data_IF_470848707040
#
_entry.id   IF_470848707040
#
_cell.length_a   1.000
_cell.length_b   1.000
_cell.length_c   1.000
_cell.angle_alpha   90.00
_cell.angle_beta   90.00
_cell.angle_gamma   90.00
#
_symmetry.space_group_name_H-M   'P 1'
#
loop_
_entity.id
_entity.type
_entity.pdbx_description
1 polymer ?
#
# COMPACT_ATOMS: atom_id res chain seq x y z
N UNK A 1 10.63 -12.17 27.67
CA UNK A 1 11.68 -12.17 26.82
C UNK A 1 10.84 -11.70 25.60
N UNK A 2 11.40 -10.55 24.94
CA UNK A 2 11.26 -10.26 23.24
C UNK A 2 11.71 -11.20 22.39
N UNK A 3 11.32 -11.40 21.22
CA UNK A 3 11.99 -12.40 20.44
C UNK A 3 13.29 -12.05 20.14
N UNK A 4 13.68 -10.56 19.25
CA UNK A 4 14.97 -10.57 19.69
C UNK A 4 15.86 -10.80 20.43
N UNK A 5 15.71 -10.59 21.76
CA UNK A 5 16.38 -11.16 23.38
C UNK A 5 16.99 -12.58 23.01
N UNK A 6 15.65 -13.08 23.13
CA UNK A 6 15.42 -14.66 23.34
C UNK A 6 16.86 -14.97 21.72
N UNK A 7 16.47 -14.66 20.39
CA UNK A 7 17.29 -15.03 19.42
C UNK A 7 18.66 -14.60 19.82
N UNK A 8 18.89 -13.41 20.27
CA UNK A 8 20.81 -13.08 20.33
C UNK A 8 21.02 -13.86 21.75
N UNK A 9 20.21 -14.49 22.67
CA UNK A 9 20.96 -15.43 24.13
C UNK A 9 20.92 -16.81 23.23
N UNK A 10 19.93 -17.20 22.73
CA UNK A 10 20.21 -18.84 22.04
C UNK A 10 21.46 -18.32 21.03
N UNK A 11 21.68 -17.63 20.25
CA UNK A 11 23.20 -17.56 19.20
C UNK A 11 24.15 -17.33 20.46
N UNK A 12 24.06 -17.22 21.22
CA UNK A 12 25.41 -16.80 22.18
C UNK A 12 25.18 -17.91 23.13
N UNK A 13 24.24 -18.65 23.43
CA UNK A 13 24.70 -20.03 23.84
C UNK A 13 25.41 -20.99 23.29
N UNK A 14 24.57 -21.26 22.13
CA UNK A 14 24.98 -22.32 21.27
C UNK A 14 26.62 -21.58 20.70
N UNK A 15 27.17 -20.51 20.63
CA UNK A 15 28.91 -20.05 20.35
C UNK A 15 29.56 -20.39 21.89
N UNK A 16 29.37 -20.55 23.17
CA UNK A 16 29.75 -21.15 24.00
C UNK A 16 29.40 -22.12 24.49
N UNK A 17 28.61 -23.13 24.12
CA UNK A 17 28.60 -24.52 23.75
C UNK A 17 29.31 -25.35 22.81
N UNK A 18 29.76 -24.38 22.13
CA UNK A 18 30.92 -25.06 20.88
C UNK A 18 29.46 -25.48 19.80
N UNK A 19 28.44 -25.25 19.85
CA UNK A 19 27.84 -25.78 18.55
C UNK A 19 27.35 -25.03 17.55
N UNK A 20 28.28 -25.36 16.37
CA UNK A 20 28.07 -24.35 15.55
C UNK A 20 29.21 -23.33 15.16
N UNK A 21 29.91 -23.03 16.36
CA UNK A 21 30.30 -21.96 16.59
C UNK A 21 31.41 -21.07 15.88
N UNK A 22 31.85 -21.64 14.57
CA UNK A 22 33.03 -21.44 13.84
C UNK A 22 32.26 -20.52 12.71
N UNK A 23 30.60 -21.18 12.51
CA UNK A 23 29.88 -20.96 11.93
C UNK A 23 28.52 -19.19 12.26
N UNK A 24 28.45 -19.72 13.32
CA UNK A 24 28.11 -18.55 13.94
C UNK A 24 28.54 -17.17 14.49
N UNK A 25 29.82 -17.48 14.68
CA UNK A 25 30.59 -16.18 15.07
C UNK A 25 31.23 -15.31 13.79
N UNK A 26 31.28 -16.55 12.22
CA UNK A 26 31.30 -15.60 11.01
C UNK A 26 29.92 -15.19 10.75
N UNK A 27 28.69 -15.39 10.79
CA UNK A 27 27.46 -14.85 10.38
C UNK A 27 26.57 -14.73 11.19
N UNK A 28 26.63 -14.10 12.49
CA UNK A 28 25.79 -13.83 13.72
C UNK A 28 24.95 -12.77 13.17
N UNK A 29 25.23 -11.74 12.70
CA UNK A 29 24.43 -10.73 12.09
C UNK A 29 23.39 -11.14 11.15
N UNK A 30 24.05 -12.35 9.93
CA UNK A 30 22.84 -12.66 9.38
C UNK A 30 21.54 -13.69 9.54
N UNK A 31 22.26 -14.77 10.84
CA UNK A 31 21.28 -15.43 11.03
C UNK A 31 20.59 -15.41 12.55
N UNK A 32 20.49 -13.68 13.12
CA UNK A 32 20.15 -12.99 14.13
C UNK A 32 18.99 -12.35 13.32
N UNK A 33 19.24 -11.60 12.34
CA UNK A 33 18.61 -10.73 11.20
C UNK A 33 17.54 -11.83 10.77
N UNK A 34 17.92 -12.62 10.38
CA UNK A 34 17.28 -13.97 9.38
C UNK A 34 16.16 -14.59 10.57
N UNK A 35 16.29 -14.87 11.65
CA UNK A 35 15.70 -15.45 12.54
C UNK A 35 14.86 -14.47 13.10
N UNK A 36 15.16 -13.17 12.93
CA UNK A 36 14.43 -11.97 13.50
C UNK A 36 12.90 -11.85 12.74
N UNK A 37 13.54 -10.96 11.46
CA UNK A 37 13.33 -11.04 10.32
C UNK A 37 12.40 -12.17 10.01
N UNK A 38 11.38 -13.25 10.38
CA UNK A 38 10.47 -13.91 10.07
C UNK A 38 9.78 -12.53 8.91
N UNK A 39 9.71 -13.46 7.58
CA UNK A 39 8.45 -12.89 6.66
C UNK A 39 6.84 -13.27 7.33
N UNK A 40 6.57 -12.00 8.05
CA UNK A 40 5.32 -12.01 8.59
C UNK A 40 4.22 -11.71 7.14
N UNK A 41 3.55 -12.79 6.28
CA UNK A 41 2.99 -12.92 5.33
C UNK A 41 1.56 -12.29 5.51
N UNK A 42 0.74 -12.30 6.91
CA UNK A 42 -0.23 -11.98 7.21
C UNK A 42 -0.44 -10.38 7.21
N UNK A 43 1.23 -9.81 7.91
CA UNK A 43 0.89 -8.13 7.91
C UNK A 43 0.81 -7.30 6.37
N UNK A 44 1.87 -7.90 5.67
CA UNK A 44 2.42 -7.78 4.30
C UNK A 44 1.09 -8.23 3.07
N UNK A 45 0.36 -9.10 3.41
CA UNK A 45 -1.15 -8.95 3.12
C UNK A 45 -2.29 -8.44 3.52
N UNK A 46 -2.21 -8.31 4.55
CA UNK A 46 -2.83 -6.58 5.08
C UNK A 46 -2.42 -5.25 4.81
N UNK A 47 -1.38 -4.96 4.57
CA UNK A 47 -0.51 -3.85 4.27
C UNK A 47 -1.52 -4.17 2.82
N UNK A 48 -1.32 -4.68 1.95
CA UNK A 48 -1.40 -4.87 0.56
C UNK A 48 -2.97 -5.02 0.60
N UNK A 49 -3.58 -5.52 0.79
CA UNK A 49 -5.24 -5.29 0.80
C UNK A 49 -5.75 -4.15 1.24
N UNK A 50 -5.21 -3.62 1.98
CA UNK A 50 -5.95 -2.01 2.59
C UNK A 50 -5.84 -1.46 1.09
N UNK A 51 -4.20 -0.90 0.93
CA UNK A 51 -3.68 -0.32 -0.42
C UNK A 51 -4.80 -0.75 -1.63
N UNK A 52 -5.23 -1.92 -1.73
CA UNK A 52 -5.82 -1.99 -3.06
C UNK A 52 -7.59 -1.90 -2.72
N UNK A 53 -7.81 -1.80 -1.36
CA UNK A 53 -9.33 -1.06 -0.94
C UNK A 53 -9.22 0.38 -1.42
N UNK A 54 -8.57 0.65 -0.74
CA UNK A 54 -8.46 2.37 -0.99
C UNK A 54 -8.10 2.90 -2.44
N UNK A 55 -7.35 2.40 -3.32
CA UNK A 55 -7.28 2.67 -4.66
C UNK A 55 -8.49 2.32 -5.29
N UNK A 56 -9.38 1.43 -4.91
CA UNK A 56 -10.80 0.76 -5.50
C UNK A 56 -11.72 2.26 -5.03
N UNK A 57 -11.70 2.47 -3.97
CA UNK A 57 -12.80 3.63 -3.88
C UNK A 57 -12.23 4.95 -3.73
N UNK A 58 -11.33 5.24 -3.97
CA UNK A 58 -10.70 6.64 -4.77
C UNK A 58 -11.20 6.03 -6.50
N UNK A 59 -10.92 5.05 -6.57
CA UNK A 59 -11.40 4.74 -8.43
C UNK A 59 -12.83 5.09 -8.47
N UNK A 60 -13.50 4.53 -7.57
CA UNK A 60 -15.12 4.29 -7.63
C UNK A 60 -15.61 6.14 -7.35
N UNK A 61 -15.30 6.62 -6.54
CA UNK A 61 -15.67 8.05 -6.62
C UNK A 61 -15.32 8.88 -7.62
N UNK A 62 -14.15 8.57 -8.34
CA UNK A 62 -13.24 9.28 -9.55
C UNK A 62 -14.21 8.97 -10.50
N UNK A 63 -14.91 7.76 -10.72
CA UNK A 63 -15.49 7.12 -11.39
C UNK A 63 -17.17 7.25 -11.76
N UNK A 64 -17.61 7.79 -10.54
CA UNK A 64 -18.73 8.35 -10.13
C UNK A 64 -18.84 9.68 -10.19
N UNK A 65 -17.77 10.24 -10.56
CA UNK A 65 -18.13 11.68 -10.52
C UNK A 65 -18.00 12.34 -11.68
N UNK A 66 -16.68 11.31 -12.82
CA UNK A 66 -17.18 11.16 -14.30
C UNK A 66 -18.31 10.88 -15.01
N UNK A 67 -18.96 9.84 -14.61
CA UNK A 67 -20.45 9.47 -15.05
C UNK A 67 -21.21 10.74 -14.79
N UNK A 68 -20.92 11.12 -13.69
CA UNK A 68 -22.03 12.36 -12.97
C UNK A 68 -22.03 13.42 -13.70
N UNK A 69 -20.95 13.97 -14.09
CA UNK A 69 -20.29 15.18 -15.03
C UNK A 69 -20.34 14.73 -16.43
N UNK A 70 -20.70 13.53 -16.99
CA UNK A 70 -20.87 13.18 -18.60
C UNK A 70 -22.64 13.42 -18.61
N UNK A 71 -23.38 12.97 -17.53
CA UNK A 71 -24.85 12.90 -17.75
C UNK A 71 -25.09 14.27 -17.31
N UNK A 72 -24.65 15.00 -16.54
CA UNK A 72 -25.28 16.77 -16.55
C UNK A 72 -24.71 17.18 -17.89
N UNK A 73 -23.20 16.92 -18.82
CA UNK A 73 -22.91 17.71 -20.10
C UNK A 73 -24.13 17.15 -21.17
N UNK A 74 -24.80 15.81 -21.30
CA UNK A 74 -25.54 15.46 -21.74
C UNK A 74 -26.57 16.25 -21.40
N UNK A 75 -26.91 16.45 -20.19
CA UNK A 75 -28.42 17.48 -20.14
C UNK A 75 -28.41 18.77 -20.48
N UNK A 76 -27.33 19.52 -20.79
CA UNK A 76 -26.78 20.50 -21.74
C UNK A 76 -27.35 21.73 -21.66
N UNK A 77 -27.62 21.84 -19.72
CA UNK A 77 -28.05 22.42 -18.93
C UNK A 77 -27.35 23.81 -18.24
N UNK A 78 -25.95 22.88 -18.03
CA UNK A 78 -25.02 23.57 -17.07
C UNK A 78 -23.60 24.22 -17.96
N UNK A 79 -23.28 24.67 -17.69
CA UNK A 79 -21.81 25.15 -18.38
C UNK A 79 -20.54 24.39 -18.03
N UNK A 80 -19.58 24.29 -18.47
CA UNK A 80 -18.21 23.70 -18.03
C UNK A 80 -17.92 23.83 -16.64
N UNK A 81 -18.00 24.97 -16.35
CA UNK A 81 -17.29 25.68 -14.73
C UNK A 81 -17.97 25.58 -14.20
N UNK A 82 -19.58 25.04 -14.33
CA UNK A 82 -20.36 24.56 -13.02
C UNK A 82 -20.28 23.25 -12.97
N UNK A 83 -20.43 22.45 -13.93
CA UNK A 83 -20.15 20.89 -13.79
C UNK A 83 -18.76 20.45 -13.21
N UNK A 84 -17.50 21.44 -13.40
CA UNK A 84 -16.31 21.16 -13.11
C UNK A 84 -16.26 21.02 -11.48
N UNK A 85 -16.86 22.27 -10.91
CA UNK A 85 -18.01 22.68 -9.25
C UNK A 85 -18.45 21.53 -8.31
N UNK A 86 -19.60 21.13 -9.08
CA UNK A 86 -20.74 20.58 -8.97
C UNK A 86 -19.97 18.68 -8.98
N UNK A 87 -18.82 18.60 -9.87
CA UNK A 87 -18.59 17.19 -9.91
C UNK A 87 -16.99 17.07 -9.06
N UNK A 88 -16.42 18.01 -8.31
CA UNK A 88 -14.90 18.09 -8.17
C UNK A 88 -14.08 17.45 -9.54
N UNK A 89 -14.20 18.05 -10.46
CA UNK A 89 -13.49 17.69 -11.20
C UNK A 89 -12.98 19.14 -11.69
N UNK A 90 -11.66 18.84 -12.52
CA UNK A 90 -11.20 19.88 -12.87
C UNK A 90 -11.94 20.36 -14.59
N UNK A 91 -11.62 21.84 -14.69
CA UNK A 91 -12.28 22.04 -16.13
C UNK A 91 -11.43 21.47 -17.22
N UNK A 92 -10.08 20.74 -17.33
CA UNK A 92 -10.24 20.09 -18.07
C UNK A 92 -10.72 18.76 -18.23
N UNK A 93 -10.50 18.39 -17.47
CA UNK A 93 -11.24 16.83 -17.40
C UNK A 93 -12.73 16.98 -17.45
N UNK A 94 -13.51 17.65 -17.81
CA UNK A 94 -14.76 18.27 -18.08
C UNK A 94 -14.48 18.44 -19.70
N UNK A 95 -14.33 19.03 -19.97
CA UNK A 95 -13.65 19.27 -21.16
C UNK A 95 -13.13 18.59 -22.20
N UNK A 96 -12.06 18.00 -21.59
CA UNK A 96 -11.70 16.27 -22.19
C UNK A 96 -13.18 14.95 -22.21
N UNK A 97 -14.02 15.11 -21.49
CA UNK A 97 -15.42 14.23 -21.56
C UNK A 97 -16.33 15.14 -22.16
N UNK A 98 -16.30 16.14 -22.44
CA UNK A 98 -17.12 16.85 -23.80
C UNK A 98 -16.54 16.65 -25.28
N UNK A 99 -15.10 16.80 -25.12
CA UNK A 99 -14.65 16.24 -26.45
C UNK A 99 -14.63 15.16 -27.31
N UNK A 100 -14.80 13.96 -26.20
CA UNK A 100 -15.22 12.67 -26.63
C UNK A 100 -16.30 12.06 -27.07
N UNK A 101 -17.16 13.41 -27.53
CA UNK A 101 -18.43 13.16 -28.15
C UNK A 101 -18.18 12.85 -29.76
#
# INVERSE_FOLDING_TARGET
MPLDDAVQKAVTECIQENILADFLRKNQAEVIAMSIFEYDKVEEEKKLRKAEFDAGVEQGLKQASTDTALRLLKTGKFDAKEIAKLCNLSIEEVNQLNNQK
#
